data_IF_178234189127
#
_entry.id   IF_178234189127
#
_cell.length_a   1.000
_cell.length_b   1.000
_cell.length_c   1.000
_cell.angle_alpha   90.00
_cell.angle_beta   90.00
_cell.angle_gamma   90.00
#
_symmetry.space_group_name_H-M   'P 1'
#
loop_
_entity.id
_entity.type
_entity.pdbx_description
1 polymer ?
#
# COMPACT_ATOMS: atom_id res chain seq x y z
N UNK A 1 9.65 26.27 6.25
CA UNK A 1 8.80 25.45 5.55
C UNK A 1 8.63 24.37 5.76
N UNK A 2 7.60 23.58 6.12
CA UNK A 2 7.38 21.98 6.73
C UNK A 2 7.56 21.21 5.22
N UNK A 3 8.42 20.29 5.64
CA UNK A 3 8.93 19.47 4.91
C UNK A 3 7.99 18.31 4.16
N UNK A 4 7.29 18.17 3.47
CA UNK A 4 5.78 17.29 3.31
C UNK A 4 6.89 16.14 2.85
N UNK A 5 6.85 15.31 3.73
CA UNK A 5 7.66 14.16 4.32
C UNK A 5 6.16 13.52 2.58
N UNK A 6 6.38 13.32 1.28
CA UNK A 6 5.37 11.75 1.03
C UNK A 6 5.49 10.84 1.36
N UNK A 7 4.66 10.58 1.87
CA UNK A 7 4.47 9.01 2.31
C UNK A 7 4.05 8.87 0.90
N UNK A 8 4.76 7.61 0.71
CA UNK A 8 4.10 7.01 -0.38
C UNK A 8 3.22 6.36 -0.07
N UNK A 9 1.55 6.87 -1.36
CA UNK A 9 0.29 6.62 -1.16
C UNK A 9 0.06 5.37 -0.96
N UNK A 10 -0.60 5.27 0.16
CA UNK A 10 -0.99 3.67 0.75
C UNK A 10 -1.51 2.95 -0.60
N UNK A 11 -1.25 1.87 -0.87
CA UNK A 11 -1.73 0.89 -2.05
C UNK A 11 -3.34 0.67 -1.59
N UNK A 12 -3.94 1.46 -2.85
CA UNK A 12 -5.45 1.31 -2.25
C UNK A 12 -6.50 -0.07 -2.95
N UNK A 13 -7.51 -0.05 -2.59
CA UNK A 13 -8.15 -0.74 -2.97
C UNK A 13 -8.55 -1.32 -4.61
N UNK A 14 -8.44 -0.16 -5.41
CA UNK A 14 -8.49 -0.09 -7.01
C UNK A 14 -7.02 -0.41 -7.13
N UNK A 15 -6.25 -0.29 -6.70
CA UNK A 15 -4.74 -0.18 -7.38
C UNK A 15 -4.77 -1.94 -7.02
N UNK A 16 -5.23 -2.05 -5.77
CA UNK A 16 -5.07 -4.00 -5.86
C UNK A 16 -5.98 -4.70 -6.88
N UNK A 17 -7.08 -4.12 -7.27
CA UNK A 17 -7.93 -4.48 -7.93
C UNK A 17 -7.18 -4.48 -9.57
N UNK A 18 -6.50 -3.61 -10.33
CA UNK A 18 -5.48 -3.72 -11.15
C UNK A 18 -4.38 -4.59 -11.30
N UNK A 19 -4.28 -5.52 -10.12
CA UNK A 19 -3.43 -6.20 -10.43
C UNK A 19 -3.45 -7.50 -11.33
N UNK A 20 -2.79 -7.51 -12.36
CA UNK A 20 -2.68 -8.70 -13.34
C UNK A 20 -3.41 -9.78 -13.41
N UNK A 21 -2.91 -10.20 -11.88
CA UNK A 21 -3.44 -11.90 -11.23
C UNK A 21 -4.59 -11.01 -10.73
N UNK A 22 -5.47 -10.19 -10.26
CA UNK A 22 -6.61 -10.17 -9.83
C UNK A 22 -7.69 -10.42 -10.58
N UNK A 23 -7.05 -9.36 -12.14
CA UNK A 23 -8.38 -9.02 -13.07
C UNK A 23 -7.77 -10.54 -13.66
N UNK A 24 -7.17 -11.90 -13.54
CA UNK A 24 -7.36 -13.13 -14.31
C UNK A 24 -8.48 -13.69 -13.38
N UNK A 25 -8.92 -12.95 -12.27
CA UNK A 25 -10.11 -13.68 -11.59
C UNK A 25 -11.40 -13.32 -12.07
N UNK A 26 -11.03 -12.09 -13.12
CA UNK A 26 -12.60 -11.22 -13.35
C UNK A 26 -13.19 -10.66 -11.89
N UNK A 27 -12.54 -9.55 -11.55
CA UNK A 27 -13.27 -8.59 -10.70
C UNK A 27 -14.01 -7.98 -11.06
N UNK A 28 -15.35 -8.35 -10.11
CA UNK A 28 -16.95 -7.03 -10.10
C UNK A 28 -16.99 -6.31 -8.65
N UNK A 29 -17.05 -4.85 -9.19
CA UNK A 29 -17.16 -4.24 -7.46
C UNK A 29 -18.66 -4.36 -7.61
N UNK A 30 -19.61 -4.83 -7.16
CA UNK A 30 -20.56 -5.23 -6.82
C UNK A 30 -21.24 -4.44 -5.39
N UNK A 31 -21.11 -3.80 -4.47
CA UNK A 31 -21.30 -2.27 -3.81
C UNK A 31 -20.18 -1.68 -3.48
N UNK A 32 -20.45 -0.71 -2.90
CA UNK A 32 -19.37 0.65 -2.21
C UNK A 32 -18.17 0.94 -3.56
N UNK A 33 -18.46 0.91 -4.94
CA UNK A 33 -18.05 1.25 -5.71
C UNK A 33 -16.94 2.88 -5.75
N UNK A 34 -17.87 3.83 -4.85
CA UNK A 34 -17.41 5.26 -4.76
C UNK A 34 -16.10 5.31 -3.42
N UNK A 35 -16.03 4.00 -2.86
CA UNK A 35 -15.21 3.86 -1.87
C UNK A 35 -13.79 3.25 -1.97
N UNK A 36 -13.34 2.99 -3.51
CA UNK A 36 -12.06 1.79 -3.64
C UNK A 36 -10.63 2.92 -3.74
N UNK A 37 -10.68 3.92 -3.07
CA UNK A 37 -9.54 4.68 -2.64
C UNK A 37 -9.03 4.48 -1.51
N UNK A 38 -10.39 3.78 -0.46
CA UNK A 38 -9.43 3.01 0.63
C UNK A 38 -8.15 2.62 0.79
N UNK A 39 -6.91 2.94 1.77
CA UNK A 39 -5.82 2.43 1.96
C UNK A 39 -6.44 0.93 2.49
N UNK A 40 -5.14 -0.37 1.74
CA UNK A 40 -5.02 -1.58 2.02
C UNK A 40 -3.70 -2.04 3.22
N UNK A 41 -4.17 -2.25 4.27
CA UNK A 41 -2.54 -2.55 4.63
C UNK A 41 -2.37 -3.52 5.04
N UNK A 42 -3.35 -4.39 4.72
CA UNK A 42 -3.11 -5.97 4.71
C UNK A 42 -4.26 -6.40 4.19
N UNK A 43 -3.58 -8.11 3.23
CA UNK A 43 -4.91 -8.77 2.63
C UNK A 43 -4.56 -10.25 3.33
N UNK A 44 -5.75 -10.64 4.04
CA UNK A 44 -6.26 -11.93 4.64
C UNK A 44 -7.53 -12.87 4.06
N UNK A 45 -6.73 -14.22 3.86
CA UNK A 45 -7.76 -15.40 3.52
C UNK A 45 -8.70 -15.64 5.32
N UNK A 46 -9.94 -15.65 5.04
CA UNK A 46 -10.52 -16.14 6.27
C UNK A 46 -12.04 -16.94 6.08
N UNK A 47 -11.97 -18.02 6.51
CA UNK A 47 -13.42 -18.77 6.40
C UNK A 47 -14.09 -18.89 8.17
N UNK A 48 -13.89 -17.97 9.26
CA UNK A 48 -14.73 -17.77 9.78
C UNK A 48 -15.98 -16.67 9.28
N UNK A 49 -17.40 -16.70 10.24
CA UNK A 49 -18.56 -16.20 10.36
C UNK A 49 -18.45 -15.22 11.34
N UNK A 50 -17.18 -14.50 12.03
CA UNK A 50 -17.41 -13.50 13.05
C UNK A 50 -15.95 -13.15 12.73
N UNK A 51 -15.28 -13.39 11.70
CA UNK A 51 -13.76 -12.27 11.33
C UNK A 51 -13.61 -10.71 11.82
N UNK A 52 -14.46 -10.35 12.36
CA UNK A 52 -14.72 -8.91 12.29
C UNK A 52 -13.45 -8.65 13.92
N UNK A 53 -13.85 -9.60 14.47
CA UNK A 53 -13.52 -9.43 15.91
C UNK A 53 -12.24 -9.41 15.87
N UNK A 54 -11.16 -9.97 15.01
CA UNK A 54 -9.64 -10.41 15.05
C UNK A 54 -9.30 -8.90 13.96
N UNK A 55 -9.84 -8.59 13.71
CA UNK A 55 -9.27 -7.13 12.42
C UNK A 55 -8.61 -5.77 13.37
N UNK A 56 -7.52 -5.84 12.88
CA UNK A 56 -7.12 -4.06 13.16
C UNK A 56 -7.33 -2.83 12.47
N UNK A 57 -8.20 -2.73 11.54
CA UNK A 57 -8.50 -2.05 10.58
C UNK A 57 -7.75 -1.92 9.27
N UNK A 58 -8.33 -1.72 8.23
CA UNK A 58 -7.18 -1.81 6.45
C UNK A 58 -7.38 -2.84 5.99
N UNK A 59 -8.15 -4.02 6.91
CA UNK A 59 -7.71 -5.32 5.85
C UNK A 59 -8.43 -5.52 4.65
N UNK A 60 -8.19 -6.10 3.56
CA UNK A 60 -9.09 -6.54 2.47
C UNK A 60 -9.12 -8.36 2.72
N UNK A 61 -10.47 -8.53 2.73
CA UNK A 61 -10.50 -9.66 3.54
C UNK A 61 -10.76 -10.46 1.87
N UNK A 62 -10.29 -11.62 1.95
CA UNK A 62 -10.41 -12.93 0.68
C UNK A 62 -11.10 -14.24 1.16
N UNK A 63 -12.68 -14.16 1.04
CA UNK A 63 -13.07 -15.71 0.97
C UNK A 63 -13.87 -16.33 0.21
N UNK A 64 -14.37 -17.50 0.04
CA UNK A 64 -15.41 -18.23 -0.83
C UNK A 64 -16.51 -18.09 0.01
N UNK A 65 -16.77 -17.62 1.61
CA UNK A 65 -18.21 -17.74 2.18
C UNK A 65 -18.86 -18.77 2.22
N UNK A 66 -17.77 -19.91 2.45
CA UNK A 66 -18.69 -21.31 2.11
C UNK A 66 -19.40 -21.73 3.54
N UNK A 67 -18.83 -20.80 4.82
CA UNK A 67 -19.94 -21.14 6.10
C UNK A 67 -21.10 -20.40 6.30
N UNK A 68 -21.21 -19.41 5.30
CA UNK A 68 -22.53 -18.76 5.14
C UNK A 68 -23.72 -18.73 4.18
N UNK A 69 -23.13 -19.79 3.17
CA UNK A 69 -23.88 -20.14 2.67
C UNK A 69 -25.30 -20.98 3.21
N UNK A 70 -26.43 -20.08 2.99
CA UNK A 70 -27.91 -20.63 3.47
C UNK A 70 -28.16 -19.91 4.54
N UNK A 71 -27.83 -19.38 5.24
CA UNK A 71 -27.92 -18.20 5.90
C UNK A 71 -27.77 -16.75 5.84
N UNK A 72 -29.05 -16.17 4.96
CA UNK A 72 -29.16 -14.91 4.77
C UNK A 72 -28.67 -13.21 6.28
N UNK A 73 -28.65 -14.29 7.50
CA UNK A 73 -28.56 -13.28 8.89
C UNK A 73 -27.32 -13.55 8.70
N UNK A 74 -26.48 -14.53 8.96
CA UNK A 74 -24.91 -14.61 9.02
C UNK A 74 -24.54 -13.58 7.57
N UNK A 75 -25.24 -14.18 6.68
CA UNK A 75 -24.76 -13.30 5.24
C UNK A 75 -24.46 -11.70 5.83
N UNK A 76 -25.54 -10.98 6.01
CA UNK A 76 -25.71 -9.62 6.39
C UNK A 76 -24.75 -9.23 7.45
N UNK A 77 -24.80 -10.29 8.67
CA UNK A 77 -23.58 -9.80 9.71
C UNK A 77 -22.27 -9.87 9.42
N UNK A 78 -21.72 -10.66 8.61
CA UNK A 78 -20.32 -10.53 8.43
C UNK A 78 -20.12 -9.36 7.78
N UNK A 79 -20.92 -8.62 6.77
CA UNK A 79 -20.38 -7.47 5.96
C UNK A 79 -20.48 -6.75 7.17
N UNK A 80 -21.54 -6.25 8.08
CA UNK A 80 -21.45 -5.41 8.98
C UNK A 80 -20.32 -5.78 10.07
N UNK A 81 -19.56 -6.70 10.13
CA UNK A 81 -18.96 -6.90 11.65
C UNK A 81 -17.27 -6.53 10.58
N UNK A 82 -17.06 -6.71 9.63
CA UNK A 82 -16.34 -6.69 8.75
C UNK A 82 -16.18 -4.93 8.33
N UNK A 83 -17.30 -4.31 8.46
CA UNK A 83 -17.37 -2.51 8.33
C UNK A 83 -16.98 -2.17 9.71
N UNK A 84 -18.02 -2.82 10.60
CA UNK A 84 -17.46 -2.19 12.54
C UNK A 84 -15.92 -2.07 12.50
N UNK A 85 -15.23 -3.43 11.96
CA UNK A 85 -13.86 -3.46 11.91
C UNK A 85 -13.00 -2.82 11.12
N UNK A 86 -13.65 -1.72 10.42
CA UNK A 86 -13.17 -1.24 9.28
C UNK A 86 -11.83 -1.42 8.23
N UNK A 87 -12.83 -2.70 7.86
CA UNK A 87 -12.09 -3.60 6.69
C UNK A 87 -11.84 -2.17 6.06
N UNK A 88 -11.06 -2.71 4.64
CA UNK A 88 -10.89 -2.05 3.22
C UNK A 88 -11.67 -2.58 2.20
N UNK A 89 -11.80 -3.61 2.00
CA UNK A 89 -12.56 -4.24 1.11
C UNK A 89 -12.74 -5.83 1.86
N UNK A 90 -13.83 -6.48 1.01
CA UNK A 90 -14.31 -7.60 1.09
C UNK A 90 -14.20 -8.14 -0.15
N UNK A 91 -13.85 -9.30 -0.68
CA UNK A 91 -13.72 -10.38 -1.42
C UNK A 91 -13.81 -11.16 -1.98
N UNK A 92 -15.11 -11.45 -2.47
CA UNK A 92 -15.69 -13.08 -1.98
C UNK A 92 -15.44 -13.66 -4.16
N UNK A 93 -14.79 -15.07 -3.67
CA UNK A 93 -14.39 -16.05 -4.72
C UNK A 93 -15.92 -16.60 -4.99
N UNK A 94 -16.50 -16.32 -6.31
CA UNK A 94 -17.59 -17.07 -6.43
C UNK A 94 -17.40 -18.84 -6.52
N UNK A 95 -18.62 -19.83 -6.87
CA UNK A 95 -18.17 -21.24 -7.03
C UNK A 95 -19.45 -21.71 -5.96
N UNK A 96 -18.79 -22.98 -5.59
CA UNK A 96 -20.38 -23.50 -4.98
C UNK A 96 -21.12 -23.61 -4.31
N UNK A 97 -20.47 -22.49 -3.15
CA UNK A 97 -21.44 -22.14 -2.03
C UNK A 97 -22.00 -20.35 -2.15
N UNK A 98 -21.40 -19.81 -3.43
CA UNK A 98 -21.98 -18.81 -4.07
C UNK A 98 -21.74 -18.93 -5.63
N UNK A 99 -22.98 -19.41 -6.34
CA UNK A 99 -22.78 -19.64 -7.55
C UNK A 99 -22.89 -18.08 -8.53
N UNK A 100 -22.77 -17.06 -7.87
CA UNK A 100 -23.48 -16.05 -8.01
C UNK A 100 -23.56 -14.71 -6.81
N UNK A 101 -23.08 -13.69 -7.36
CA UNK A 101 -23.13 -12.40 -6.16
C UNK A 101 -24.69 -12.74 -5.17
N UNK A 102 -24.15 -13.15 -4.16
CA UNK A 102 -24.94 -13.00 -2.66
C UNK A 102 -25.92 -11.46 -2.58
N UNK A 103 -27.21 -11.30 -3.01
CA UNK A 103 -27.85 -10.01 -3.06
C UNK A 103 -27.93 -9.58 -1.39
N UNK A 104 -28.17 -10.68 -0.19
CA UNK A 104 -27.84 -10.01 1.27
C UNK A 104 -26.39 -9.18 1.26
N UNK A 105 -25.13 -9.63 1.33
CA UNK A 105 -24.07 -9.34 1.28
C UNK A 105 -23.85 -8.36 0.53
N UNK A 106 -24.59 -8.37 -0.88
CA UNK A 106 -24.14 -6.61 -1.64
C UNK A 106 -24.97 -5.22 -0.97
N UNK A 107 -26.26 -5.79 -0.48
CA UNK A 107 -27.12 -4.72 -0.25
C UNK A 107 -26.52 -4.20 1.38
N UNK A 108 -26.08 -5.12 1.95
CA UNK A 108 -25.10 -4.95 3.02
C UNK A 108 -23.98 -4.26 3.07
N UNK A 109 -23.18 -4.91 2.20
CA UNK A 109 -21.82 -3.91 1.97
C UNK A 109 -22.31 -2.32 1.26
N UNK A 110 -23.11 -2.37 0.35
CA UNK A 110 -23.79 -0.84 -0.13
C UNK A 110 -24.46 -0.09 1.02
N UNK A 111 -25.16 -0.47 1.98
CA UNK A 111 -25.81 0.22 3.05
C UNK A 111 -24.59 0.72 3.98
N UNK A 112 -23.55 0.08 4.23
CA UNK A 112 -22.62 0.40 4.62
C UNK A 112 -21.57 1.11 4.37
N UNK A 113 -21.07 1.01 2.83
CA UNK A 113 -20.36 1.53 1.82
C UNK A 113 -18.82 1.21 1.93
N UNK A 114 -18.69 -0.50 2.76
CA UNK A 114 -17.90 -1.36 2.10
C UNK A 114 -17.93 -1.42 1.17
N UNK A 115 -16.85 -1.76 0.56
CA UNK A 115 -15.89 -2.31 -1.29
C UNK A 115 -16.77 -3.62 -0.99
N UNK A 116 -17.51 -4.11 -1.76
CA UNK A 116 -17.73 -5.66 -1.99
C UNK A 116 -17.55 -6.26 -3.50
N UNK A 117 -16.01 -7.17 -3.34
CA UNK A 117 -15.82 -7.09 -5.07
C UNK A 117 -16.32 -8.70 -5.01
N UNK A 118 -16.31 -9.30 -6.46
CA UNK A 118 -16.58 -10.79 -6.54
C UNK A 118 -15.71 -11.15 -7.57
N UNK A 119 -15.00 -12.29 -7.48
CA UNK A 119 -14.31 -13.00 -8.64
C UNK A 119 -15.18 -14.36 -9.22
N UNK A 120 -15.17 -13.78 -10.56
CA UNK A 120 -15.77 -14.70 -11.30
C UNK A 120 -15.35 -16.28 -11.76
N UNK A 121 -13.58 -15.85 -11.47
CA UNK A 121 -12.88 -17.33 -11.89
C UNK A 121 -12.66 -17.84 -10.52
N UNK A 122 -12.39 -19.08 -10.46
CA UNK A 122 -11.32 -19.66 -9.55
C UNK A 122 -9.95 -18.36 -9.36
N UNK A 123 -9.60 -18.49 -8.30
CA UNK A 123 -8.55 -17.21 -7.76
C UNK A 123 -7.76 -18.13 -7.06
N UNK A 124 -6.33 -18.49 -7.44
CA UNK A 124 -5.42 -18.84 -6.08
C UNK A 124 -5.29 -17.77 -4.69
N UNK A 125 -5.81 -17.23 -3.66
CA UNK A 125 -5.74 -16.25 -3.02
C UNK A 125 -4.22 -16.26 -2.02
N UNK A 126 -3.89 -17.73 -2.25
CA UNK A 126 -2.55 -17.56 -1.90
C UNK A 126 -1.23 -17.32 -2.32
N UNK A 127 -1.69 -16.74 -4.02
CA UNK A 127 -0.60 -15.66 -4.64
C UNK A 127 -0.98 -14.28 -4.58
N UNK A 128 -2.55 -14.06 -4.07
CA UNK A 128 -2.60 -12.75 -4.16
C UNK A 128 -2.04 -12.04 -2.59
N UNK A 129 -2.15 -12.99 -1.67
CA UNK A 129 -1.46 -12.85 -0.63
C UNK A 129 -0.38 -12.46 -0.57
N UNK A 130 0.47 -13.20 -1.34
CA UNK A 130 1.68 -13.09 -1.21
C UNK A 130 2.40 -11.84 -2.26
N UNK A 131 1.94 -11.42 -3.12
CA UNK A 131 2.19 -10.49 -4.20
C UNK A 131 1.72 -8.95 -3.12
N UNK A 132 0.62 -9.15 -2.65
CA UNK A 132 -0.02 -7.64 -1.89
C UNK A 132 1.41 -7.60 -0.77
N UNK A 133 1.42 -8.84 0.23
CA UNK A 133 2.35 -8.77 1.24
C UNK A 133 3.81 -8.08 0.39
N UNK A 134 3.83 -8.69 -0.63
CA UNK A 134 5.47 -8.26 -1.46
C UNK A 134 5.56 -6.88 -1.71
N UNK A 135 4.31 -6.51 -2.11
CA UNK A 135 4.60 -4.47 -2.37
C UNK A 135 4.78 -3.91 -0.67
N UNK A 136 3.42 -4.34 -0.05
CA UNK A 136 3.20 -3.83 1.19
C UNK A 136 4.64 -3.86 2.05
N UNK A 137 5.31 -4.58 1.99
CA UNK A 137 6.53 -4.79 2.65
C UNK A 137 7.97 -4.16 1.91
N UNK A 138 8.25 -3.73 0.44
CA UNK A 138 9.07 -3.46 -0.33
C UNK A 138 8.50 -1.89 -0.30
N UNK A 139 7.39 -1.12 0.11
CA UNK A 139 7.45 -0.32 0.19
C UNK A 139 7.72 0.33 1.81
N UNK A 140 7.48 -0.18 2.76
CA UNK A 140 7.93 -0.31 4.29
C UNK A 140 9.25 -0.36 4.20
N UNK A 141 10.59 -0.62 3.59
CA UNK A 141 11.44 -0.77 3.40
C UNK A 141 11.96 -0.02 2.23
N UNK A 142 11.63 0.74 1.49
CA UNK A 142 11.71 1.42 0.13
C UNK A 142 12.69 2.75 0.97
N UNK A 143 11.87 3.37 1.87
CA UNK A 143 12.53 4.65 2.64
C UNK A 143 13.79 4.27 3.31
N UNK A 144 14.03 2.59 3.71
CA UNK A 144 14.87 2.69 4.32
C UNK A 144 15.77 2.47 3.67
N UNK A 145 15.96 1.89 2.69
CA UNK A 145 16.90 2.06 1.63
C UNK A 145 17.67 2.64 1.03
N UNK A 146 17.13 3.69 0.62
CA UNK A 146 17.24 4.44 0.67
C UNK A 146 18.28 5.44 1.48
N UNK A 147 18.00 5.74 2.44
CA UNK A 147 19.01 6.42 3.45
C UNK A 147 19.97 5.42 3.47
N UNK A 148 19.92 4.19 3.53
CA UNK A 148 20.79 2.31 4.19
C UNK A 148 21.89 3.04 2.85
N UNK A 149 21.44 2.87 1.82
CA UNK A 149 22.14 2.81 0.70
C UNK A 149 23.05 4.24 0.36
N UNK A 150 22.47 5.67 0.29
CA UNK A 150 23.31 6.86 0.49
C UNK A 150 24.30 6.74 1.57
N UNK A 151 23.84 6.54 2.75
CA UNK A 151 24.34 6.65 3.98
C UNK A 151 26.02 5.61 3.42
N UNK A 152 25.94 4.40 3.42
CA UNK A 152 26.86 3.37 2.67
C UNK A 152 28.00 3.92 1.95
N UNK A 153 27.41 4.38 0.75
CA UNK A 153 28.47 4.81 -0.25
C UNK A 153 28.89 6.41 0.93
N UNK A 154 28.05 7.34 1.17
CA UNK A 154 28.80 8.43 1.80
C UNK A 154 30.07 8.02 2.82
N UNK A 155 29.88 6.74 3.04
CA UNK A 155 30.51 6.20 4.12
C UNK A 155 31.98 5.98 3.77
N UNK A 156 31.51 5.05 2.68
CA UNK A 156 32.62 4.73 1.98
C UNK A 156 33.60 5.66 1.08
N UNK A 157 33.30 6.79 0.85
CA UNK A 157 33.79 7.50 0.12
C UNK A 157 34.70 8.85 1.19
N UNK A 158 34.28 8.61 2.12
CA UNK A 158 34.99 9.43 4.03
C UNK A 158 35.95 8.49 4.29
N UNK A 159 35.80 7.02 4.34
CA UNK A 159 36.64 6.27 4.53
C UNK A 159 37.89 5.50 3.56
N UNK A 160 37.78 6.20 2.18
CA UNK A 160 38.24 5.89 1.55
C UNK A 160 39.53 7.28 1.04
N UNK A 161 39.17 8.38 2.12
CA UNK A 161 39.93 9.46 1.43
C UNK A 161 39.36 10.15 0.45
N UNK A 162 38.49 9.90 -0.49
CA UNK A 162 38.17 10.74 -1.45
C UNK A 162 37.86 11.91 -1.76
N UNK A 163 38.33 12.76 -2.82
CA UNK A 163 38.36 14.44 -2.67
C UNK A 163 36.76 14.77 -2.00
N UNK A 164 36.09 15.30 -1.72
CA UNK A 164 35.10 16.28 -0.95
C UNK A 164 33.98 16.31 -2.18
N UNK A 165 34.48 16.45 -3.33
CA UNK A 165 33.42 17.33 -4.88
C UNK A 165 32.80 15.86 -5.42
N UNK A 166 33.51 14.98 -5.71
CA UNK A 166 32.72 13.71 -6.36
C UNK A 166 31.57 13.49 -5.66
N UNK A 167 31.43 13.32 -4.32
CA UNK A 167 31.01 12.97 -3.16
C UNK A 167 29.60 13.37 -3.30
N UNK A 168 29.59 15.00 -3.44
CA UNK A 168 29.15 16.42 -3.59
C UNK A 168 28.03 16.07 -4.54
N UNK A 169 28.91 15.60 -6.14
CA UNK A 169 28.22 15.60 -7.12
C UNK A 169 27.21 14.01 -7.07
N UNK A 170 27.62 13.11 -6.88
CA UNK A 170 26.25 12.50 -6.45
C UNK A 170 25.47 12.20 -5.67
N UNK A 171 25.68 13.33 -3.91
CA UNK A 171 24.30 13.48 -3.47
C UNK A 171 23.81 14.01 -4.13
N UNK A 172 23.94 15.44 -4.57
CA UNK A 172 23.40 16.20 -5.95
C UNK A 172 22.09 15.57 -6.58
N UNK A 173 23.11 14.80 -7.46
CA UNK A 173 22.66 13.58 -8.53
C UNK A 173 21.59 12.89 -7.91
N UNK A 174 21.44 12.24 -6.88
CA UNK A 174 20.61 11.57 -5.83
C UNK A 174 19.36 12.04 -5.13
N UNK A 175 19.92 12.90 -5.04
CA UNK A 175 18.84 14.74 -3.67
C UNK A 175 17.86 15.38 -5.27
N UNK A 176 18.69 14.84 -6.04
CA UNK A 176 17.66 16.22 -7.16
C UNK A 176 17.55 17.78 -6.10
N UNK A 177 18.59 17.94 -5.58
CA UNK A 177 18.43 19.16 -5.16
C UNK A 177 20.24 19.31 -4.75
N UNK A 178 20.30 20.96 -5.25
CA UNK A 178 21.88 22.03 -4.28
C UNK A 178 21.92 20.92 -2.95
N UNK A 179 23.48 21.32 -2.86
CA UNK A 179 23.88 20.85 -1.43
C UNK A 179 25.17 21.38 -1.42
N UNK A 180 25.56 21.89 -0.17
CA UNK A 180 26.25 22.68 0.47
C UNK A 180 26.68 22.25 1.43
N UNK A 181 27.80 22.22 1.78
CA UNK A 181 28.79 21.97 3.25
C UNK A 181 29.50 23.00 3.58
N UNK A 182 29.59 23.40 4.77
CA UNK A 182 29.93 24.09 5.47
C UNK A 182 30.33 23.67 6.93
N UNK A 183 31.59 24.89 7.39
CA UNK A 183 32.32 24.00 8.42
C UNK A 183 31.19 24.93 9.85
N UNK A 184 31.48 24.87 11.05
CA UNK A 184 31.02 25.00 12.16
C UNK A 184 30.98 26.71 12.69
N UNK A 185 31.75 27.80 11.66
CA UNK A 185 31.40 28.64 11.44
C UNK A 185 30.68 29.39 10.18
N UNK A 186 30.24 28.76 9.76
CA UNK A 186 29.07 28.84 8.34
C UNK A 186 29.71 29.01 6.99
N UNK A 187 31.07 28.36 7.24
CA UNK A 187 31.69 28.96 5.81
C UNK A 187 31.68 27.82 5.03
N UNK A 188 31.55 28.30 3.80
CA UNK A 188 31.33 27.09 2.81
C UNK A 188 32.54 26.45 2.23
N UNK A 189 32.75 25.45 1.92
CA UNK A 189 33.83 24.53 2.24
C UNK A 189 33.52 23.71 0.90
N UNK A 190 32.29 23.14 0.24
CA UNK A 190 31.97 22.85 -1.36
C UNK A 190 30.25 22.88 -1.75
N UNK A 191 30.71 23.08 -2.46
CA UNK A 191 29.16 22.97 -3.33
C UNK A 191 28.84 21.58 -4.36
N UNK A 192 27.71 21.14 -4.72
CA UNK A 192 26.90 20.93 -6.06
C UNK A 192 25.65 20.90 -6.32
N UNK A 193 24.97 20.58 -7.64
CA UNK A 193 24.20 21.09 -8.16
C UNK A 193 23.85 22.10 -8.96
N UNK A 194 22.91 22.81 -9.30
CA UNK A 194 22.44 23.64 -10.74
C UNK A 194 22.46 25.05 -9.66
N UNK A 195 23.91 25.90 -10.70
CA UNK A 195 24.68 27.11 -9.84
C UNK A 195 23.33 28.18 -9.48
N UNK A 196 22.38 28.27 -9.99
CA UNK A 196 21.31 29.13 -9.62
C UNK A 196 20.61 28.52 -8.44
N UNK A 197 20.50 27.60 -8.13
CA UNK A 197 19.90 26.78 -6.59
C UNK A 197 20.96 26.70 -5.83
N UNK A 198 22.08 26.77 -6.16
CA UNK A 198 23.57 26.96 -5.23
C UNK A 198 23.48 28.26 -4.34
N UNK A 199 22.97 29.46 -5.66
CA UNK A 199 23.53 30.91 -5.10
C UNK A 199 22.10 31.21 -4.04
N UNK A 200 20.92 30.17 -4.35
CA UNK A 200 19.63 31.00 -3.42
C UNK A 200 20.01 30.14 -2.05
N UNK A 201 20.49 29.25 -1.88
CA UNK A 201 21.17 28.32 -0.97
C UNK A 201 22.04 29.38 0.07
N UNK A 202 22.45 30.12 -0.25
CA UNK A 202 24.02 30.92 0.19
C UNK A 202 23.63 32.09 0.23
N UNK A 203 22.12 32.88 0.30
CA UNK A 203 21.93 34.14 0.32
C UNK A 203 20.87 33.90 1.89
#
# INVERSE_FOLDING_TARGET
MLTTTTLEPALSVRQVLGLERVLAGEPEVVAGAGQLDRAVRWVHVAEAADVGVMLSGGEMILTTGVLLAGDEEAQAEYVRSLHRAEAAAVVLGLGRAFPSPPDVMRRAAERCGLPMVVLHRPFPFAELTEEVQSRLVRRKFAAVSLSETVRTALTGLITSGAPLQPLLDEVASHSACPVVVTNLAHRVLATAGERSAVDDVLR
#
